data_IF_415447039834
#
_entry.id   IF_415447039834
#
_cell.length_a   1.000
_cell.length_b   1.000
_cell.length_c   1.000
_cell.angle_alpha   90.00
_cell.angle_beta   90.00
_cell.angle_gamma   90.00
#
_symmetry.space_group_name_H-M   'P 1'
#
loop_
_entity.id
_entity.type
_entity.pdbx_description
1 polymer ?
#
# COMPACT_ATOMS: atom_id res chain seq x y z
N UNK A 1 -26.35 -40.69 -44.60
CA UNK A 1 -26.32 -40.18 -42.73
C UNK A 1 -25.15 -39.30 -42.85
N UNK A 2 -24.33 -38.28 -43.24
CA UNK A 2 -23.44 -37.81 -43.30
C UNK A 2 -22.63 -37.36 -41.84
N UNK A 3 -21.41 -38.17 -42.07
CA UNK A 3 -20.52 -37.91 -40.55
C UNK A 3 -20.29 -36.66 -40.99
N UNK A 4 -20.76 -36.05 -40.38
CA UNK A 4 -20.16 -34.34 -39.92
C UNK A 4 -18.91 -34.30 -38.78
N UNK A 5 -17.97 -34.67 -39.34
CA UNK A 5 -15.70 -34.75 -38.81
C UNK A 5 -15.60 -33.06 -39.49
N UNK A 6 -16.94 -32.32 -38.59
CA UNK A 6 -16.91 -30.87 -38.00
C UNK A 6 -16.78 -30.34 -36.52
N UNK A 7 -16.09 -29.39 -36.70
CA UNK A 7 -16.73 -28.84 -34.89
C UNK A 7 -17.95 -28.92 -34.68
N UNK A 8 -18.20 -29.04 -33.22
CA UNK A 8 -19.69 -29.28 -33.08
C UNK A 8 -20.11 -27.34 -33.45
N UNK A 9 -21.32 -27.88 -33.32
CA UNK A 9 -22.36 -26.35 -34.06
C UNK A 9 -22.23 -24.75 -33.00
N UNK A 10 -21.70 -25.64 -31.68
CA UNK A 10 -20.94 -24.72 -30.18
C UNK A 10 -20.10 -23.89 -30.44
N UNK A 11 -19.09 -24.96 -31.38
CA UNK A 11 -18.45 -23.91 -31.63
C UNK A 11 -17.95 -22.67 -32.54
N UNK A 12 -19.32 -22.48 -33.25
CA UNK A 12 -19.24 -21.00 -34.32
C UNK A 12 -19.68 -20.02 -32.99
N UNK A 13 -19.32 -18.80 -34.22
CA UNK A 13 -19.34 -17.30 -33.46
C UNK A 13 -21.34 -17.64 -33.42
N UNK A 14 -22.10 -17.53 -32.73
CA UNK A 14 -21.57 -16.60 -31.20
C UNK A 14 -21.26 -16.99 -30.12
N UNK A 15 -21.21 -18.16 -30.38
CA UNK A 15 -21.44 -19.22 -28.53
C UNK A 15 -20.18 -19.87 -28.40
N UNK A 16 -19.35 -19.24 -29.26
CA UNK A 16 -17.73 -19.85 -29.44
C UNK A 16 -17.12 -19.50 -28.34
N UNK A 17 -17.54 -18.16 -27.48
CA UNK A 17 -17.60 -17.23 -26.37
C UNK A 17 -17.69 -18.03 -25.06
N UNK A 18 -18.52 -18.82 -25.27
CA UNK A 18 -19.26 -19.66 -23.44
C UNK A 18 -18.28 -21.24 -23.31
N UNK A 19 -17.78 -21.41 -24.91
CA UNK A 19 -16.77 -22.48 -24.29
C UNK A 19 -15.29 -22.32 -24.69
N UNK A 20 -14.77 -21.57 -24.82
CA UNK A 20 -13.11 -20.78 -24.74
C UNK A 20 -12.95 -20.00 -23.65
N UNK A 21 -12.99 -20.98 -22.29
CA UNK A 21 -12.11 -20.28 -21.23
C UNK A 21 -10.76 -18.83 -21.19
N UNK A 22 -9.93 -19.19 -22.64
CA UNK A 22 -8.91 -18.63 -22.60
C UNK A 22 -9.11 -17.37 -23.47
N UNK A 23 -10.20 -17.31 -24.44
CA UNK A 23 -10.82 -15.64 -25.08
C UNK A 23 -11.37 -15.13 -23.92
N UNK A 24 -12.17 -15.77 -22.91
CA UNK A 24 -12.56 -15.01 -21.74
C UNK A 24 -12.31 -14.29 -21.08
N UNK A 25 -10.84 -14.48 -20.63
CA UNK A 25 -9.84 -13.79 -19.96
C UNK A 25 -9.59 -12.27 -21.05
N UNK A 26 -9.54 -12.49 -22.03
CA UNK A 26 -8.87 -10.94 -22.68
C UNK A 26 -10.68 -10.21 -23.36
N UNK A 27 -11.66 -10.48 -23.10
CA UNK A 27 -12.75 -9.88 -23.34
C UNK A 27 -13.12 -9.67 -21.90
N UNK A 28 -13.54 -8.07 -22.25
CA UNK A 28 -14.66 -7.34 -20.76
C UNK A 28 -15.55 -8.18 -20.64
N UNK A 29 -15.99 -8.73 -19.47
CA UNK A 29 -16.92 -9.23 -19.03
C UNK A 29 -18.00 -8.96 -19.38
N UNK A 30 -18.57 -6.94 -19.41
CA UNK A 30 -19.30 -6.61 -19.47
C UNK A 30 -20.01 -6.46 -20.92
N UNK A 31 -19.21 -7.25 -21.51
CA UNK A 31 -19.46 -6.85 -23.12
C UNK A 31 -20.50 -7.77 -23.72
N UNK A 32 -20.41 -8.95 -22.90
CA UNK A 32 -21.06 -10.76 -22.85
C UNK A 32 -22.65 -10.25 -22.53
N UNK A 33 -23.46 -10.52 -23.46
CA UNK A 33 -24.90 -10.52 -23.39
C UNK A 33 -24.77 -12.23 -23.09
N UNK A 34 -24.97 -12.71 -21.48
CA UNK A 34 -25.43 -14.16 -21.63
C UNK A 34 -26.32 -14.71 -21.80
N UNK A 35 -27.81 -14.15 -21.56
CA UNK A 35 -29.23 -14.02 -21.64
C UNK A 35 -29.32 -14.59 -23.08
N UNK A 36 -28.85 -14.00 -24.25
CA UNK A 36 -29.01 -14.10 -25.63
C UNK A 36 -28.06 -14.87 -25.69
N UNK A 37 -26.99 -15.22 -25.52
CA UNK A 37 -26.22 -16.29 -25.57
C UNK A 37 -26.84 -17.91 -25.09
N UNK A 38 -27.08 -17.91 -23.98
CA UNK A 38 -28.19 -19.25 -23.84
C UNK A 38 -29.48 -19.09 -24.55
N UNK A 39 -30.03 -18.31 -24.65
CA UNK A 39 -31.20 -18.44 -25.33
C UNK A 39 -31.27 -19.04 -26.83
N UNK A 40 -30.31 -17.91 -27.50
CA UNK A 40 -30.16 -18.81 -28.78
C UNK A 40 -29.39 -19.84 -28.63
N UNK A 41 -28.28 -20.33 -28.14
CA UNK A 41 -28.23 -21.53 -27.79
C UNK A 41 -29.24 -22.89 -27.61
N UNK A 42 -29.82 -22.48 -26.42
CA UNK A 42 -31.03 -23.56 -25.72
C UNK A 42 -31.98 -23.43 -27.50
N UNK A 43 -32.14 -22.51 -27.74
CA UNK A 43 -33.42 -22.79 -29.55
C UNK A 43 -32.79 -23.45 -30.49
N UNK A 44 -31.37 -23.12 -31.09
CA UNK A 44 -30.29 -24.48 -31.64
C UNK A 44 -30.37 -25.81 -31.44
N UNK A 45 -30.27 -25.86 -30.06
CA UNK A 45 -30.64 -27.29 -29.32
C UNK A 45 -31.74 -28.12 -29.27
N UNK A 46 -32.71 -27.25 -29.39
CA UNK A 46 -34.54 -27.51 -29.72
C UNK A 46 -34.31 -28.09 -31.32
N UNK A 47 -33.68 -26.60 -32.17
CA UNK A 47 -33.80 -27.27 -34.18
C UNK A 47 -33.61 -28.43 -33.91
N UNK A 48 -32.55 -28.68 -33.38
CA UNK A 48 -31.82 -29.77 -33.99
C UNK A 48 -32.53 -30.93 -33.15
N UNK A 49 -32.96 -30.88 -32.25
CA UNK A 49 -33.45 -32.49 -31.21
C UNK A 49 -32.57 -33.08 -31.36
N UNK A 50 -31.16 -32.32 -30.24
CA UNK A 50 -30.22 -33.48 -29.79
C UNK A 50 -30.05 -32.64 -28.63
N UNK A 51 -30.43 -32.95 -27.57
CA UNK A 51 -29.85 -32.05 -26.20
C UNK A 51 -28.58 -32.60 -25.64
N UNK A 52 -27.28 -32.01 -26.00
CA UNK A 52 -25.83 -32.50 -25.65
C UNK A 52 -25.58 -31.62 -23.95
N UNK A 53 -26.57 -32.71 -22.84
CA UNK A 53 -26.47 -32.02 -20.86
C UNK A 53 -24.65 -31.63 -20.84
N UNK A 54 -24.01 -32.28 -21.68
CA UNK A 54 -22.54 -31.79 -21.13
C UNK A 54 -21.91 -30.56 -21.85
N UNK A 55 -22.71 -30.49 -23.20
CA UNK A 55 -22.64 -28.94 -23.73
C UNK A 55 -23.24 -27.82 -22.55
N UNK A 56 -24.52 -28.43 -21.99
CA UNK A 56 -25.03 -27.31 -21.32
C UNK A 56 -24.24 -27.13 -19.97
N UNK A 57 -23.49 -28.31 -19.43
CA UNK A 57 -22.99 -28.02 -18.70
C UNK A 57 -21.66 -27.06 -18.60
N UNK A 58 -21.18 -26.87 -19.73
CA UNK A 58 -19.72 -26.26 -19.63
C UNK A 58 -20.30 -25.01 -19.94
N UNK A 59 -21.81 -24.79 -20.62
CA UNK A 59 -21.92 -23.37 -20.91
C UNK A 59 -22.88 -23.13 -19.53
N UNK A 60 -23.42 -23.84 -18.58
CA UNK A 60 -24.07 -23.28 -17.50
C UNK A 60 -22.10 -22.74 -16.83
N UNK A 61 -21.23 -23.76 -16.68
CA UNK A 61 -20.12 -23.45 -15.72
C UNK A 61 -19.22 -22.08 -16.11
N UNK A 62 -19.14 -21.59 -17.52
CA UNK A 62 -18.87 -20.79 -18.59
C UNK A 62 -19.72 -19.58 -18.01
N UNK A 63 -20.95 -19.30 -18.17
CA UNK A 63 -22.01 -18.51 -17.65
C UNK A 63 -21.63 -17.85 -16.07
N UNK A 64 -21.60 -18.81 -15.11
CA UNK A 64 -21.56 -19.25 -13.88
C UNK A 64 -20.03 -17.77 -13.59
N UNK A 65 -19.21 -18.51 -14.41
CA UNK A 65 -17.77 -17.80 -14.06
C UNK A 65 -17.52 -16.16 -14.85
N UNK A 66 -18.75 -15.78 -15.67
CA UNK A 66 -18.62 -14.59 -15.97
C UNK A 66 -19.58 -13.88 -15.08
N UNK A 67 -20.80 -14.19 -14.96
CA UNK A 67 -21.37 -13.85 -13.45
C UNK A 67 -20.32 -13.11 -12.35
N UNK A 68 -20.06 -14.29 -11.86
CA UNK A 68 -18.28 -13.95 -10.94
C UNK A 68 -17.54 -12.97 -10.96
N UNK A 69 -17.31 -12.99 -12.30
CA UNK A 69 -16.23 -12.03 -12.83
C UNK A 69 -16.88 -10.35 -12.64
N UNK A 70 -17.90 -10.49 -13.06
CA UNK A 70 -18.91 -9.17 -13.26
C UNK A 70 -19.02 -8.59 -11.73
N UNK A 71 -19.68 -9.81 -10.52
CA UNK A 71 -19.55 -9.16 -9.20
C UNK A 71 -18.05 -8.53 -8.78
N UNK A 72 -17.43 -9.66 -9.03
CA UNK A 72 -15.87 -9.20 -8.36
C UNK A 72 -15.62 -7.99 -8.89
N UNK A 73 -15.58 -7.54 -10.62
CA UNK A 73 -15.54 -6.55 -11.02
C UNK A 73 -16.06 -4.66 -10.12
N UNK A 74 -17.61 -5.21 -9.84
CA UNK A 74 -19.00 -4.45 -9.37
C UNK A 74 -17.86 -3.70 -7.78
N UNK A 75 -17.35 -5.34 -6.95
CA UNK A 75 -17.31 -4.87 -5.38
C UNK A 75 -15.89 -3.98 -5.36
N UNK A 76 -14.42 -4.21 -6.69
CA UNK A 76 -13.64 -3.68 -7.10
C UNK A 76 -14.00 -1.80 -7.08
N UNK A 77 -14.97 -1.78 -7.49
CA UNK A 77 -15.08 -0.39 -7.88
C UNK A 77 -15.99 0.29 -6.28
N UNK A 78 -16.59 -0.34 -5.47
CA UNK A 78 -16.93 -0.14 -4.28
C UNK A 78 -15.89 0.56 -3.44
N UNK A 79 -14.50 -0.53 -3.31
CA UNK A 79 -13.35 -0.37 -2.64
C UNK A 79 -12.85 1.23 -3.16
N UNK A 80 -12.74 1.89 -2.52
CA UNK A 80 -11.81 3.22 -2.37
C UNK A 80 -10.63 3.20 -2.91
N UNK A 81 -10.40 4.14 -4.19
CA UNK A 81 -9.37 3.53 -4.55
C UNK A 81 -8.27 3.61 -3.57
N UNK A 82 -7.12 2.83 -3.97
CA UNK A 82 -5.81 2.92 -3.14
C UNK A 82 -5.06 3.70 -3.32
N UNK A 83 -5.44 4.64 -1.80
CA UNK A 83 -4.03 5.56 -1.69
C UNK A 83 -3.44 5.54 -2.05
N UNK A 84 -2.38 5.91 -3.03
CA UNK A 84 -1.23 5.38 -3.58
C UNK A 84 -0.40 6.12 -2.45
N UNK A 85 0.72 6.10 -1.64
CA UNK A 85 1.24 6.46 -0.91
C UNK A 85 1.77 7.62 -1.31
N UNK A 86 0.76 8.58 -1.01
CA UNK A 86 1.16 10.33 -1.38
C UNK A 86 3.05 10.32 -1.24
N UNK A 87 3.31 10.65 -2.30
CA UNK A 87 4.84 10.37 -2.31
C UNK A 87 4.68 12.00 -1.25
N UNK A 88 5.63 11.78 0.16
CA UNK A 88 5.33 13.26 1.01
C UNK A 88 5.20 13.98 0.50
N UNK A 89 4.15 14.80 0.29
CA UNK A 89 4.04 16.10 -0.26
C UNK A 89 5.19 17.18 -0.11
N UNK A 90 6.13 17.13 -0.57
CA UNK A 90 7.43 18.00 -0.16
C UNK A 90 6.54 18.87 0.02
N UNK A 91 6.67 19.66 1.12
CA UNK A 91 6.11 20.55 2.23
C UNK A 91 5.19 21.69 1.13
N UNK A 92 4.17 21.53 0.63
CA UNK A 92 3.34 22.32 -0.63
C UNK A 92 2.98 23.62 0.62
N UNK A 93 3.50 24.54 0.74
CA UNK A 93 3.25 25.58 1.25
C UNK A 93 2.68 26.52 0.16
N UNK A 94 1.36 26.35 0.03
CA UNK A 94 0.57 27.56 -1.10
C UNK A 94 1.07 28.71 -0.83
N UNK A 95 1.55 29.29 -1.81
CA UNK A 95 1.26 30.68 -2.25
C UNK A 95 0.61 31.56 -1.38
N UNK A 96 0.68 32.52 -0.77
CA UNK A 96 0.36 33.56 -0.11
C UNK A 96 -1.14 34.11 -1.33
N UNK A 97 -2.18 33.88 -0.61
CA UNK A 97 -3.71 34.07 -1.48
C UNK A 97 -3.47 36.04 -1.25
N UNK A 98 -3.19 36.40 -2.14
CA UNK A 98 -3.56 38.48 -2.05
C UNK A 98 -5.48 38.77 -2.25
N UNK A 99 -5.70 38.72 -0.69
CA UNK A 99 -7.11 39.17 -0.49
C UNK A 99 -7.01 39.96 -1.27
N UNK A 100 -8.21 40.16 -2.27
CA UNK A 100 -8.96 41.54 -3.05
C UNK A 100 -9.06 42.65 -2.08
N UNK A 101 -8.40 43.86 -2.45
CA UNK A 101 -8.38 44.78 -2.14
C UNK A 101 -9.38 45.13 -1.62
N UNK A 102 -10.67 45.46 -0.36
CA UNK A 102 -11.70 45.76 -0.48
C UNK A 102 -11.89 47.57 -0.44
N UNK A 103 -12.23 48.28 -1.29
CA UNK A 103 -12.14 49.74 -1.12
C UNK A 103 -13.89 50.13 0.01
N UNK A 104 -13.95 50.04 0.95
CA UNK A 104 -15.08 50.66 1.70
C UNK A 104 -15.41 51.62 0.91
N UNK A 105 -15.93 51.92 0.12
CA UNK A 105 -16.67 52.87 -0.25
C UNK A 105 -17.70 53.17 0.89
N UNK A 106 -17.44 54.03 1.63
CA UNK A 106 -18.28 54.99 3.04
C UNK A 106 -18.88 55.29 2.52
N UNK A 107 -20.72 55.10 2.78
CA UNK A 107 -21.81 55.79 2.46
C UNK A 107 -22.21 57.15 3.11
N UNK A 108 -21.04 56.96 4.61
CA UNK A 108 -21.38 57.62 5.32
C UNK A 108 -20.10 58.72 5.36
N UNK A 109 -20.52 60.12 5.97
CA UNK A 109 -19.70 61.35 6.08
C UNK A 109 -18.39 61.12 7.31
N UNK A 110 -17.83 61.44 7.32
CA UNK A 110 -16.79 61.93 8.25
C UNK A 110 -17.64 62.42 10.06
N UNK A 111 -18.69 63.17 9.73
CA UNK A 111 -19.12 63.60 10.93
C UNK A 111 -20.25 62.91 11.34
N UNK A 112 -20.86 61.53 10.46
CA UNK A 112 -21.65 60.75 10.88
C UNK A 112 -20.69 59.31 11.73
N UNK A 113 -19.42 59.25 11.39
CA UNK A 113 -18.87 58.46 11.96
C UNK A 113 -18.38 59.07 13.27
N UNK A 114 -17.96 60.15 13.61
CA UNK A 114 -17.77 60.47 14.96
C UNK A 114 -18.84 61.01 16.09
N UNK A 115 -20.14 61.28 15.28
CA UNK A 115 -21.03 60.98 15.98
C UNK A 115 -21.58 59.60 16.25
N UNK A 116 -21.85 58.81 15.72
CA UNK A 116 -22.03 57.59 16.12
C UNK A 116 -20.58 56.43 16.91
N UNK A 117 -19.34 57.09 16.68
CA UNK A 117 -18.35 56.58 17.82
C UNK A 117 -18.72 57.65 18.81
N UNK A 118 -19.35 58.69 19.00
CA UNK A 118 -19.48 59.63 20.72
C UNK A 118 -20.81 59.28 20.99
N UNK A 119 -21.43 58.56 20.69
CA UNK A 119 -23.13 58.16 21.05
C UNK A 119 -22.49 56.46 21.39
N UNK A 120 -21.83 55.71 20.50
CA UNK A 120 -20.98 54.33 21.25
C UNK A 120 -20.21 54.33 22.10
N UNK A 121 -19.30 55.24 22.49
CA UNK A 121 -18.74 55.32 24.10
C UNK A 121 -19.44 55.56 25.21
N UNK A 122 -20.31 56.79 24.68
CA UNK A 122 -21.22 57.08 25.72
C UNK A 122 -21.97 55.91 25.97
N UNK A 123 -22.21 54.47 25.07
CA UNK A 123 -23.12 53.88 25.56
C UNK A 123 -22.36 52.79 25.97
N UNK A 124 -20.86 52.76 25.99
CA UNK A 124 -20.04 51.60 26.04
C UNK A 124 -19.31 51.31 27.80
N UNK A 125 -19.79 52.00 28.28
CA UNK A 125 -18.81 52.26 29.91
C UNK A 125 -19.69 50.83 30.94
N UNK A 126 -20.04 50.15 30.06
CA UNK A 126 -20.25 48.85 30.75
C UNK A 126 -20.19 47.29 30.30
N UNK A 127 -19.74 46.75 29.10
CA UNK A 127 -19.39 45.52 28.38
C UNK A 127 -18.26 45.48 28.73
N UNK A 128 -17.59 44.23 29.42
CA UNK A 128 -16.03 43.15 29.39
C UNK A 128 -16.18 43.04 28.10
N UNK A 129 -14.90 43.09 27.47
CA UNK A 129 -14.77 42.80 25.96
C UNK A 129 -13.80 41.29 26.31
N UNK A 130 -15.09 39.93 25.94
CA UNK A 130 -14.64 39.19 25.89
C UNK A 130 -14.13 38.71 24.55
N UNK A 131 -12.44 38.78 24.48
CA UNK A 131 -11.79 38.13 23.58
C UNK A 131 -12.07 36.99 23.16
N UNK A 132 -12.50 37.02 22.05
CA UNK A 132 -12.71 35.40 21.62
C UNK A 132 -11.55 34.26 21.72
N UNK A 133 -11.33 33.55 22.61
CA UNK A 133 -10.05 32.55 22.90
C UNK A 133 -9.81 32.38 21.57
N UNK A 134 -9.05 32.44 20.50
CA UNK A 134 -8.24 31.92 19.19
C UNK A 134 -8.18 29.89 19.83
N UNK A 135 -8.96 29.99 18.83
CA UNK A 135 -9.38 28.30 18.76
C UNK A 135 -7.93 27.64 19.18
N UNK A 136 -7.60 26.44 19.96
CA UNK A 136 -6.16 26.05 20.26
C UNK A 136 -6.42 25.14 19.42
N UNK A 137 -5.83 25.23 18.64
CA UNK A 137 -5.12 23.96 17.40
C UNK A 137 -4.67 22.80 18.32
N UNK A 138 -4.85 21.87 18.55
CA UNK A 138 -3.80 20.99 18.66
C UNK A 138 -2.73 20.86 18.53
N UNK A 139 -1.30 20.98 19.09
CA UNK A 139 -0.56 21.12 18.87
C UNK A 139 -0.20 20.19 17.76
N UNK A 140 0.50 20.38 16.83
CA UNK A 140 1.16 19.05 15.51
C UNK A 140 1.44 17.87 16.50
N UNK A 141 1.05 16.77 16.16
CA UNK A 141 1.34 15.45 17.00
C UNK A 141 3.21 15.84 16.01
N UNK A 142 3.76 16.28 17.03
CA UNK A 142 5.35 16.06 16.63
C UNK A 142 5.60 14.75 16.85
N UNK A 143 5.80 13.64 15.74
CA UNK A 143 5.66 12.58 15.60
C UNK A 143 7.29 12.24 16.55
N UNK A 144 7.63 11.99 17.38
CA UNK A 144 9.28 11.96 17.99
C UNK A 144 9.19 10.25 18.09
N UNK A 145 8.41 9.74 17.73
CA UNK A 145 8.71 8.41 17.59
C UNK A 145 9.84 7.41 16.85
N UNK A 146 10.24 7.96 15.30
CA UNK A 146 10.85 7.70 14.80
C UNK A 146 12.27 7.85 14.95
N UNK A 147 13.11 9.05 14.97
CA UNK A 147 14.26 9.96 15.73
C UNK A 147 14.85 8.77 17.08
N UNK A 148 13.91 8.71 18.33
CA UNK A 148 14.33 7.76 19.23
C UNK A 148 14.31 6.16 18.91
N UNK A 149 13.64 5.83 18.22
CA UNK A 149 13.83 4.62 18.30
C UNK A 149 14.96 4.32 17.01
N UNK A 150 15.27 5.22 16.12
CA UNK A 150 16.45 5.10 15.38
C UNK A 150 17.77 5.07 16.12
N UNK A 151 17.44 6.33 17.34
CA UNK A 151 19.18 6.13 18.41
C UNK A 151 19.08 5.00 19.17
N UNK A 152 17.77 4.64 19.47
CA UNK A 152 17.76 3.23 20.45
C UNK A 152 18.58 2.27 19.56
N UNK A 153 18.30 1.88 17.98
CA UNK A 153 19.13 0.88 17.45
C UNK A 153 19.99 1.36 17.48
N UNK A 154 20.86 2.39 16.90
CA UNK A 154 22.24 2.88 17.00
C UNK A 154 23.31 2.31 18.46
N UNK A 155 22.30 2.45 19.58
CA UNK A 155 23.05 2.19 20.79
C UNK A 155 22.94 0.48 20.80
N UNK A 156 22.24 -0.52 20.71
CA UNK A 156 21.85 -1.29 20.82
C UNK A 156 22.77 -2.42 19.11
N UNK A 157 23.07 -1.84 18.40
CA UNK A 157 24.17 -1.81 17.43
C UNK A 157 25.57 -1.55 18.10
N UNK A 158 25.98 -0.45 18.78
CA UNK A 158 27.37 -0.63 19.00
C UNK A 158 27.41 -1.63 20.41
N UNK A 159 26.24 -2.08 21.28
CA UNK A 159 26.85 -2.89 22.37
C UNK A 159 26.76 -3.96 21.38
N UNK A 160 25.92 -4.57 20.27
CA UNK A 160 26.54 -5.56 19.83
C UNK A 160 27.59 -5.82 18.94
N UNK A 161 28.39 -4.93 19.20
CA UNK A 161 29.74 -4.80 18.12
C UNK A 161 30.63 -4.61 19.34
N UNK A 162 30.36 -3.84 20.37
CA UNK A 162 31.52 -3.98 21.48
C UNK A 162 31.60 -5.68 22.22
N UNK A 163 30.69 -6.19 22.22
CA UNK A 163 30.68 -7.57 22.51
C UNK A 163 31.01 -8.77 21.53
N UNK A 164 30.48 -8.26 20.06
CA UNK A 164 31.42 -9.38 18.88
C UNK A 164 33.13 -9.08 19.60
N UNK A 165 33.14 -7.67 19.59
CA UNK A 165 34.76 -7.21 19.72
C UNK A 165 35.63 -7.63 21.05
N UNK A 166 34.68 -7.68 22.17
CA UNK A 166 35.44 -8.72 23.31
C UNK A 166 35.46 -10.11 22.91
N UNK A 167 34.46 -10.84 22.50
CA UNK A 167 34.64 -12.52 21.83
C UNK A 167 35.88 -12.49 20.53
N UNK A 168 35.59 -11.62 20.34
CA UNK A 168 36.17 -11.86 19.21
C UNK A 168 38.24 -11.70 18.89
N UNK A 169 38.87 -12.62 19.98
CA UNK A 169 40.54 -12.46 20.20
C UNK A 169 40.85 -13.10 18.68
N UNK A 170 41.03 -12.11 17.95
CA UNK A 170 41.65 -12.72 16.09
C UNK A 170 40.95 -13.90 15.72
N UNK A 171 40.35 -13.09 14.34
CA UNK A 171 39.76 -13.62 13.20
C UNK A 171 38.77 -14.77 13.45
N UNK A 172 38.27 -15.10 14.52
CA UNK A 172 37.55 -16.42 14.64
C UNK A 172 36.17 -15.92 14.08
N UNK A 173 35.59 -17.25 12.90
CA UNK A 173 34.07 -17.16 12.52
C UNK A 173 33.63 -17.50 13.83
N UNK A 174 32.28 -16.65 13.85
CA UNK A 174 31.62 -16.09 15.38
C UNK A 174 30.04 -17.15 14.47
N UNK A 175 29.66 -18.30 15.17
CA UNK A 175 28.22 -18.99 14.94
C UNK A 175 27.25 -17.97 15.86
N UNK A 176 26.17 -18.35 14.86
CA UNK A 176 24.42 -17.39 15.36
C UNK A 176 24.46 -18.03 16.41
N UNK A 177 24.48 -19.40 16.78
CA UNK A 177 24.03 -20.45 17.60
C UNK A 177 24.78 -19.72 18.77
N UNK A 178 26.30 -19.18 18.88
CA UNK A 178 26.63 -18.68 20.73
C UNK A 178 26.20 -17.73 20.71
N UNK A 179 25.57 -17.28 19.60
CA UNK A 179 25.48 -15.14 20.12
C UNK A 179 23.82 -15.99 20.62
N UNK A 180 22.71 -16.73 20.20
CA UNK A 180 21.83 -16.65 20.41
C UNK A 180 21.09 -17.42 21.53
N UNK A 181 22.62 -18.34 21.99
CA UNK A 181 22.70 -19.44 23.56
C UNK A 181 22.29 -18.46 24.98
N UNK A 182 21.28 -18.53 25.03
CA UNK A 182 20.44 -18.14 26.68
C UNK A 182 19.59 -16.97 26.17
N UNK A 183 19.26 -16.61 24.95
CA UNK A 183 18.48 -15.47 24.58
C UNK A 183 16.53 -15.50 24.36
N UNK A 184 15.90 -14.92 25.23
CA UNK A 184 14.51 -15.12 24.68
C UNK A 184 14.12 -14.84 22.73
N UNK A 185 13.02 -15.66 22.71
CA UNK A 185 12.93 -15.47 21.39
C UNK A 185 13.02 -13.70 20.25
N UNK A 186 12.52 -12.88 21.37
CA UNK A 186 12.16 -11.67 21.02
C UNK A 186 13.82 -10.83 20.65
N UNK A 187 14.51 -11.12 21.65
CA UNK A 187 16.02 -10.87 21.62
C UNK A 187 16.83 -11.35 20.43
N UNK A 188 16.51 -12.63 19.99
CA UNK A 188 16.66 -13.27 18.41
C UNK A 188 16.56 -13.15 18.08
N UNK A 189 15.25 -12.11 17.60
CA UNK A 189 15.09 -11.78 16.33
C UNK A 189 15.21 -10.43 16.48
N UNK A 190 15.78 -9.42 17.55
CA UNK A 190 16.45 -8.04 17.75
C UNK A 190 17.83 -8.45 17.17
N UNK A 191 18.54 -9.19 17.62
CA UNK A 191 20.20 -10.07 16.80
C UNK A 191 20.22 -9.79 16.04
N UNK A 192 19.33 -10.55 15.43
CA UNK A 192 19.27 -11.20 13.78
C UNK A 192 18.75 -9.72 12.87
N UNK A 193 18.07 -9.26 13.46
CA UNK A 193 17.68 -7.95 12.58
C UNK A 193 19.05 -6.97 12.52
N UNK A 194 19.26 -6.93 13.38
CA UNK A 194 20.48 -5.84 14.21
C UNK A 194 21.84 -6.42 13.33
N UNK A 195 22.15 -7.77 12.91
CA UNK A 195 23.35 -8.93 12.20
C UNK A 195 22.73 -8.18 10.40
N UNK A 196 21.63 -8.16 10.12
CA UNK A 196 21.42 -8.13 8.85
C UNK A 196 21.46 -6.49 8.55
N UNK A 197 21.64 -5.35 9.77
CA UNK A 197 21.47 -4.51 9.19
C UNK A 197 22.94 -3.76 9.08
N UNK A 198 23.53 -4.48 10.10
CA UNK A 198 25.63 -4.70 10.09
C UNK A 198 26.13 -4.91 8.93
N UNK A 199 25.31 -6.19 7.90
CA UNK A 199 25.67 -6.72 7.52
C UNK A 199 25.45 -5.76 5.51
N UNK A 200 24.44 -5.10 5.67
CA UNK A 200 23.81 -4.28 4.68
C UNK A 200 25.12 -2.77 4.83
N UNK A 201 25.12 -2.44 6.35
CA UNK A 201 26.15 -1.50 6.44
C UNK A 201 27.93 -1.62 5.99
N UNK A 202 28.01 -2.76 5.48
CA UNK A 202 29.25 -3.66 5.41
C UNK A 202 30.23 -3.66 6.44
N UNK A 203 29.70 -4.00 7.58
CA UNK A 203 30.96 -3.94 9.04
C UNK A 203 30.98 -5.21 9.41
N UNK A 204 30.14 -6.51 8.53
CA UNK A 204 29.88 -8.13 8.77
C UNK A 204 29.63 -8.63 7.54
N UNK A 205 30.22 -9.81 7.80
CA UNK A 205 29.89 -11.03 6.64
C UNK A 205 29.08 -12.24 7.03
N UNK A 206 28.00 -12.25 6.34
CA UNK A 206 27.30 -13.44 6.66
C UNK A 206 27.33 -14.33 5.71
N UNK A 207 27.35 -15.86 6.24
CA UNK A 207 27.74 -16.90 5.39
C UNK A 207 26.38 -18.11 5.95
N UNK A 208 26.58 -18.32 4.50
CA UNK A 208 25.26 -19.60 5.29
C UNK A 208 25.31 -20.81 4.23
N UNK A 209 25.89 -22.14 4.78
CA UNK A 209 25.95 -23.27 3.84
C UNK A 209 24.61 -23.70 3.33
N UNK A 210 23.34 -24.10 4.21
CA UNK A 210 22.65 -24.75 3.51
C UNK A 210 21.16 -23.63 4.24
N UNK A 211 20.19 -23.61 3.32
CA UNK A 211 18.98 -23.07 3.25
C UNK A 211 18.36 -23.57 4.51
N UNK A 212 18.02 -22.19 5.79
CA UNK A 212 17.98 -22.24 6.99
C UNK A 212 19.06 -23.18 8.06
N UNK A 213 20.04 -23.12 7.59
CA UNK A 213 21.00 -23.61 8.37
C UNK A 213 21.76 -22.85 9.02
N UNK A 214 23.19 -23.14 9.91
CA UNK A 214 23.69 -22.22 11.31
C UNK A 214 24.31 -20.85 10.34
N UNK A 215 24.02 -19.94 10.82
CA UNK A 215 24.89 -18.49 9.87
C UNK A 215 26.55 -18.26 10.93
N UNK A 216 27.18 -18.11 9.78
CA UNK A 216 28.36 -18.13 10.21
C UNK A 216 28.78 -16.25 10.02
N UNK A 217 29.22 -15.82 10.89
CA UNK A 217 29.78 -14.08 11.40
C UNK A 217 31.04 -13.62 10.80
N UNK A 218 31.44 -13.68 10.22
CA UNK A 218 32.81 -12.55 9.80
C UNK A 218 32.96 -11.19 10.04
N UNK A 219 33.48 -10.75 10.80
CA UNK A 219 33.81 -9.54 11.24
C UNK A 219 34.96 -8.67 10.21
N UNK A 220 34.40 -7.98 9.03
CA UNK A 220 35.60 -7.12 8.27
C UNK A 220 36.56 -6.23 8.73
N UNK A 221 37.23 -6.61 10.16
CA UNK A 221 38.11 -5.93 10.97
C UNK A 221 39.32 -6.39 10.85
N UNK A 222 40.45 -6.51 10.09
CA UNK A 222 41.61 -7.41 9.59
C UNK A 222 41.71 -8.73 9.32
N UNK A 223 41.53 -8.81 7.95
CA UNK A 223 42.96 -8.87 7.18
C UNK A 223 42.82 -8.35 5.71
N UNK A 224 43.40 -7.53 5.61
CA UNK A 224 44.48 -7.15 3.92
C UNK A 224 45.18 -8.01 3.62
N UNK A 225 45.56 -9.11 3.49
CA UNK A 225 46.90 -9.75 3.02
C UNK A 225 46.86 -9.72 1.87
N UNK A 226 47.97 -8.56 0.91
CA UNK A 226 48.17 -8.62 -0.41
C UNK A 226 48.90 -10.15 -0.70
N UNK A 227 48.59 -10.72 -1.27
CA UNK A 227 49.40 -11.47 -2.06
C UNK A 227 49.88 -11.00 -3.38
N UNK A 228 51.26 -10.52 -3.25
CA UNK A 228 52.00 -10.08 -4.07
C UNK A 228 53.03 -11.76 -4.42
N UNK A 229 52.52 -11.68 -6.30
CA UNK A 229 52.82 -13.08 -7.13
C UNK A 229 52.44 -13.16 -8.21
#
# INVERSE_FOLDING_TARGET
>A
MEKESGKPFYFHPPWDILFNLERLRKINPWNIDIAFLLSSFLEEMERRASVDFRASGVALDSSASIYLMKSNLLLKLEEPPEVEPRQSAVDFVPPPLILPLRYELTTTTIQHLLEALDEALKSENLLPIRIPSKPILPPPEIIPSISIYLMEIEEEIERLTSKMLILSRKGEILSFSRLAEGLGKIEIIKVFLILLFMAHKGRITLWQQEDLGEIYITLNGAVKVESDG
#
